data_IF_015183155549
#
_entry.id   IF_015183155549
#
_cell.length_a   1.000
_cell.length_b   1.000
_cell.length_c   1.000
_cell.angle_alpha   90.00
_cell.angle_beta   90.00
_cell.angle_gamma   90.00
#
_symmetry.space_group_name_H-M   'P 1'
#
loop_
_entity.id
_entity.type
_entity.pdbx_description
1 polymer ?
#
# COMPACT_ATOMS: atom_id res chain seq x y z
N UNK A 1 -4.32 -33.90 -24.11
CA UNK A 1 -3.79 -32.53 -23.88
C UNK A 1 -4.65 -31.10 -24.41
N UNK A 2 -4.77 -31.23 -25.62
CA UNK A 2 -5.72 -29.65 -26.50
C UNK A 2 -6.64 -29.42 -25.93
N UNK A 3 -7.73 -30.53 -26.07
CA UNK A 3 -9.24 -30.76 -25.50
C UNK A 3 -9.19 -29.71 -23.98
N UNK A 4 -8.09 -29.87 -23.10
CA UNK A 4 -8.17 -29.48 -21.92
C UNK A 4 -8.05 -28.16 -21.91
N UNK A 5 -6.77 -27.77 -22.55
CA UNK A 5 -6.56 -26.37 -23.13
C UNK A 5 -7.46 -25.62 -23.33
N UNK A 6 -8.35 -26.48 -24.91
CA UNK A 6 -9.61 -25.51 -24.80
C UNK A 6 -10.58 -25.30 -23.98
N UNK A 7 -11.28 -26.27 -23.43
CA UNK A 7 -11.93 -25.93 -22.05
C UNK A 7 -11.57 -25.44 -21.23
N UNK A 8 -10.35 -24.77 -20.68
CA UNK A 8 -9.37 -24.08 -19.91
C UNK A 8 -9.89 -22.51 -20.36
N UNK A 9 -8.89 -22.28 -21.48
CA UNK A 9 -9.30 -21.33 -22.51
C UNK A 9 -10.48 -20.91 -22.53
N UNK A 10 -11.83 -21.80 -22.82
CA UNK A 10 -13.06 -21.53 -23.02
C UNK A 10 -13.75 -20.75 -21.05
N UNK A 11 -13.02 -21.65 -20.07
CA UNK A 11 -13.94 -20.85 -18.26
C UNK A 11 -12.97 -19.62 -18.61
N UNK A 12 -11.76 -19.52 -18.56
CA UNK A 12 -11.32 -18.65 -18.28
C UNK A 12 -12.11 -16.71 -18.83
N UNK A 13 -12.15 -17.61 -20.05
CA UNK A 13 -12.43 -16.22 -21.37
C UNK A 13 -14.66 -15.96 -20.53
N UNK A 14 -14.78 -16.84 -19.74
CA UNK A 14 -16.58 -16.63 -19.27
C UNK A 14 -16.24 -14.63 -18.63
N UNK A 15 -17.56 -14.62 -18.90
CA UNK A 15 -18.10 -13.05 -18.44
C UNK A 15 -17.70 -13.12 -16.79
N UNK A 16 -17.73 -13.62 -16.31
CA UNK A 16 -17.71 -14.34 -14.74
C UNK A 16 -16.45 -13.74 -14.30
N UNK A 17 -15.16 -14.16 -15.32
CA UNK A 17 -13.67 -13.65 -14.81
C UNK A 17 -13.20 -12.36 -14.92
N UNK A 18 -14.64 -11.59 -16.01
CA UNK A 18 -14.12 -9.98 -16.90
C UNK A 18 -14.98 -9.31 -16.57
N UNK A 19 -15.54 -9.55 -15.88
CA UNK A 19 -16.82 -8.11 -15.34
C UNK A 19 -16.83 -7.62 -13.88
N UNK A 20 -16.63 -6.79 -14.40
CA UNK A 20 -16.54 -5.82 -13.07
C UNK A 20 -17.47 -5.89 -11.89
N UNK A 21 -18.92 -6.19 -12.29
CA UNK A 21 -19.86 -6.34 -11.16
C UNK A 21 -19.35 -7.54 -10.00
N UNK A 22 -19.07 -8.55 -11.15
CA UNK A 22 -18.44 -9.60 -10.59
C UNK A 22 -17.14 -9.43 -9.68
N UNK A 23 -16.70 -9.19 -9.94
CA UNK A 23 -14.92 -8.77 -9.54
C UNK A 23 -15.27 -7.92 -8.22
N UNK A 24 -16.03 -6.72 -8.56
CA UNK A 24 -16.20 -6.38 -7.14
C UNK A 24 -16.90 -6.63 -5.43
N UNK A 25 -17.85 -7.57 -6.51
CA UNK A 25 -19.10 -8.62 -5.27
C UNK A 25 -17.98 -9.48 -5.02
N UNK A 26 -17.08 -10.28 -5.17
CA UNK A 26 -16.16 -10.57 -4.99
C UNK A 26 -14.82 -9.78 -4.06
N UNK A 27 -14.53 -9.25 -4.36
CA UNK A 27 -13.45 -8.27 -3.23
C UNK A 27 -14.29 -7.62 -2.29
N UNK A 28 -15.65 -7.27 -2.69
CA UNK A 28 -16.57 -7.25 -1.40
C UNK A 28 -16.25 -8.13 -0.33
N UNK A 29 -16.70 -9.54 -1.04
CA UNK A 29 -16.58 -11.23 -0.16
C UNK A 29 -15.40 -11.17 0.54
N UNK A 30 -14.17 -10.85 -0.17
CA UNK A 30 -13.31 -10.39 1.03
C UNK A 30 -13.13 -9.91 2.28
N UNK A 31 -14.08 -8.36 2.08
CA UNK A 31 -14.10 -8.14 3.39
C UNK A 31 -15.01 -9.07 4.14
N UNK A 32 -16.08 -9.49 3.93
CA UNK A 32 -17.12 -10.05 4.85
C UNK A 32 -16.35 -11.40 5.07
N UNK A 33 -15.48 -11.94 4.57
CA UNK A 33 -15.19 -13.35 4.95
C UNK A 33 -13.61 -13.27 6.58
N UNK A 34 -13.04 -12.14 6.13
CA UNK A 34 -12.04 -10.91 6.63
C UNK A 34 -12.73 -10.91 7.60
N UNK A 35 -14.12 -10.15 8.02
CA UNK A 35 -14.58 -9.77 9.38
C UNK A 35 -15.36 -10.86 9.82
N UNK A 36 -15.88 -12.06 8.99
CA UNK A 36 -16.30 -13.62 10.20
C UNK A 36 -15.14 -13.69 10.92
N UNK A 37 -14.08 -13.92 10.20
CA UNK A 37 -13.02 -15.02 10.40
C UNK A 37 -12.30 -14.27 11.68
N UNK A 38 -11.98 -12.50 11.82
CA UNK A 38 -11.65 -11.87 12.91
C UNK A 38 -12.64 -11.53 13.94
N UNK A 39 -14.06 -11.18 13.64
CA UNK A 39 -14.61 -10.86 14.71
C UNK A 39 -15.31 -11.84 15.64
N UNK A 40 -15.81 -12.94 15.17
CA UNK A 40 -16.13 -13.77 15.96
C UNK A 40 -14.82 -14.38 17.08
N UNK A 41 -13.98 -14.89 16.98
CA UNK A 41 -12.35 -14.72 17.43
C UNK A 41 -12.03 -13.77 18.34
N UNK A 42 -12.66 -12.62 18.08
CA UNK A 42 -11.73 -11.58 18.94
C UNK A 42 -10.52 -11.13 18.46
N UNK A 43 -10.30 -11.31 17.02
CA UNK A 43 -9.01 -11.33 16.49
C UNK A 43 -8.88 -10.02 15.79
N UNK A 44 -9.06 -8.44 15.91
CA UNK A 44 -9.42 -7.19 15.23
C UNK A 44 -8.12 -6.35 16.03
N UNK A 45 -7.21 -6.51 16.79
CA UNK A 45 -7.11 -5.88 17.69
C UNK A 45 -6.68 -4.47 17.11
N UNK A 46 -6.05 -4.52 15.71
CA UNK A 46 -5.54 -3.13 14.69
C UNK A 46 -7.07 -1.90 14.91
N UNK A 47 -8.17 -2.86 14.16
CA UNK A 47 -9.49 -2.20 14.38
C UNK A 47 -9.83 -1.39 16.10
N UNK A 48 -9.33 -2.50 16.76
CA UNK A 48 -9.82 -1.34 18.20
C UNK A 48 -8.82 -0.82 18.22
N UNK A 49 -7.80 -0.73 18.10
CA UNK A 49 -6.84 0.78 18.23
C UNK A 49 -7.63 1.69 17.23
N UNK A 50 -7.66 1.90 16.00
CA UNK A 50 -8.26 2.67 15.48
C UNK A 50 -9.52 3.10 15.37
N UNK A 51 -10.04 1.68 16.11
CA UNK A 51 -11.37 2.63 16.65
C UNK A 51 -11.50 3.52 17.78
N UNK A 52 -10.59 3.28 18.93
CA UNK A 52 -10.04 4.06 20.06
C UNK A 52 -9.55 5.26 19.83
N UNK A 53 -8.68 5.71 18.58
CA UNK A 53 -8.22 6.76 18.19
C UNK A 53 -9.19 7.57 18.02
N UNK A 54 -10.63 7.87 17.68
CA UNK A 54 -11.27 8.86 17.93
C UNK A 54 -12.56 8.89 18.84
N UNK A 55 -12.23 8.03 19.85
CA UNK A 55 -12.85 8.25 21.27
C UNK A 55 -11.78 8.94 22.05
N UNK A 56 -10.53 8.40 22.17
CA UNK A 56 -9.50 8.99 22.45
C UNK A 56 -9.21 10.41 22.40
N UNK A 57 -9.08 10.78 20.69
CA UNK A 57 -9.64 12.43 20.40
C UNK A 57 -10.29 12.98 21.18
N UNK A 58 -12.00 12.46 21.01
CA UNK A 58 -13.12 13.47 21.67
C UNK A 58 -13.17 13.60 22.75
N UNK A 59 -12.30 12.65 23.68
CA UNK A 59 -11.96 13.12 25.23
C UNK A 59 -10.74 13.50 25.76
N UNK A 60 -10.46 13.37 24.78
CA UNK A 60 -8.46 14.29 24.77
C UNK A 60 -7.67 13.26 25.87
N UNK A 61 -7.65 11.71 25.23
CA UNK A 61 -6.97 11.11 25.62
C UNK A 61 -5.69 11.36 25.11
N UNK A 62 -4.31 10.75 25.32
CA UNK A 62 -2.94 10.59 25.19
C UNK A 62 -3.50 10.01 23.74
N UNK A 63 -3.08 10.16 22.63
CA UNK A 63 -3.50 9.32 21.85
C UNK A 63 -2.18 8.07 21.53
N UNK A 64 -1.00 8.34 21.58
CA UNK A 64 -0.17 7.87 21.77
C UNK A 64 0.80 6.78 23.02
N UNK A 65 -0.39 7.01 23.75
CA UNK A 65 -0.23 6.21 25.33
C UNK A 65 -0.67 4.40 24.90
N UNK A 66 -0.41 4.07 26.01
CA UNK A 66 -0.80 2.56 25.67
C UNK A 66 -2.00 2.38 26.85
N UNK A 67 -2.81 1.63 26.42
CA UNK A 67 -4.30 1.34 26.14
C UNK A 67 -4.82 -0.20 26.91
N UNK A 68 -4.02 -0.65 27.46
CA UNK A 68 -3.89 -2.58 27.66
C UNK A 68 -5.11 -3.03 27.95
N UNK A 69 -6.13 -2.47 28.95
CA UNK A 69 -7.00 -2.85 28.80
C UNK A 69 -8.52 -2.73 27.78
N UNK A 70 -8.20 -1.61 26.42
CA UNK A 70 -8.92 -1.52 25.26
C UNK A 70 -8.22 -2.36 24.23
N UNK A 71 -6.43 -2.54 24.32
CA UNK A 71 -6.01 -3.16 23.02
C UNK A 71 -4.09 -3.57 23.43
N UNK A 72 -4.33 -4.26 22.10
CA UNK A 72 -2.80 -5.30 22.25
C UNK A 72 -1.85 -3.54 21.65
N UNK A 73 -1.66 -3.09 21.28
CA UNK A 73 -0.55 -2.28 21.15
C UNK A 73 -0.84 -0.95 21.13
N UNK A 74 0.23 0.33 20.47
CA UNK A 74 0.02 1.77 20.53
C UNK A 74 -0.78 2.04 19.24
N UNK A 75 -1.62 3.20 18.99
CA UNK A 75 -1.77 4.13 17.86
C UNK A 75 -0.76 4.68 17.34
N UNK A 76 -0.53 4.76 15.86
CA UNK A 76 1.02 5.12 15.47
C UNK A 76 0.55 5.80 13.96
N UNK A 77 -0.72 6.27 14.05
CA UNK A 77 -1.48 7.46 12.78
C UNK A 77 -2.23 8.80 13.23
N UNK A 78 -1.37 9.76 12.26
CA UNK A 78 -1.54 11.22 12.48
C UNK A 78 -2.84 11.35 12.74
N UNK A 79 -3.13 12.67 13.61
CA UNK A 79 -4.79 12.70 14.33
C UNK A 79 -5.88 13.24 13.37
N UNK A 80 -5.72 13.42 12.09
CA UNK A 80 -6.53 13.37 10.80
C UNK A 80 -7.26 11.86 11.12
N UNK A 81 -6.64 10.61 11.01
CA UNK A 81 -6.87 9.59 11.44
C UNK A 81 -8.24 9.19 12.21
N UNK A 82 -8.37 9.89 13.01
CA UNK A 82 -9.87 10.20 14.36
C UNK A 82 -10.84 10.23 13.25
N UNK A 83 -11.17 11.48 12.62
CA UNK A 83 -11.79 11.78 11.80
C UNK A 83 -11.92 10.65 10.10
N UNK A 84 -10.71 9.92 9.87
CA UNK A 84 -11.39 8.63 8.80
C UNK A 84 -11.97 7.52 9.62
N UNK A 85 -11.46 7.33 10.57
CA UNK A 85 -12.35 6.55 11.11
C UNK A 85 -13.51 6.52 11.74
N UNK A 86 -14.12 7.64 12.10
CA UNK A 86 -14.98 8.01 12.60
C UNK A 86 -16.37 7.04 12.46
N UNK A 87 -16.91 7.22 11.02
CA UNK A 87 -18.11 6.83 10.76
C UNK A 87 -18.03 5.32 11.05
N UNK A 88 -17.25 4.52 11.25
CA UNK A 88 -17.03 3.59 11.72
C UNK A 88 -16.90 2.88 12.77
N UNK A 89 -16.00 3.60 13.78
CA UNK A 89 -16.21 3.60 15.05
C UNK A 89 -17.27 3.94 15.95
N UNK A 90 -18.49 5.04 15.86
CA UNK A 90 -19.30 5.20 15.77
C UNK A 90 -20.25 4.01 16.23
N UNK A 91 -20.42 3.37 15.20
CA UNK A 91 -21.21 2.39 15.32
C UNK A 91 -20.72 0.97 16.16
N UNK A 92 -21.85 -0.03 16.40
CA UNK A 92 -21.53 -0.99 17.22
C UNK A 92 -19.99 -2.11 16.67
N UNK A 93 -19.45 -2.34 17.16
CA UNK A 93 -18.08 -3.05 16.99
C UNK A 93 -17.97 -4.07 15.81
N UNK A 94 -19.14 -4.92 15.85
CA UNK A 94 -19.43 -5.94 14.61
C UNK A 94 -19.50 -5.18 13.66
N UNK A 95 -20.38 -4.16 13.14
CA UNK A 95 -20.66 -3.53 11.90
C UNK A 95 -19.33 -2.16 11.73
N UNK A 96 -18.94 -2.07 12.88
CA UNK A 96 -17.48 -0.94 11.90
C UNK A 96 -16.72 -1.68 11.76
N UNK A 97 -16.48 -2.94 12.26
CA UNK A 97 -15.32 -3.51 11.79
C UNK A 97 -15.44 -4.52 10.61
N UNK A 98 -16.84 -4.80 9.93
CA UNK A 98 -17.55 -4.80 8.80
C UNK A 98 -17.04 -4.22 7.99
N UNK A 99 -18.32 -3.06 8.10
CA UNK A 99 -17.97 -1.66 6.99
C UNK A 99 -16.59 -1.03 6.88
N UNK A 100 -15.85 -1.31 7.49
CA UNK A 100 -14.24 -0.98 7.68
C UNK A 100 -13.70 -2.02 6.52
N UNK A 101 -13.86 -3.01 6.96
CA UNK A 101 -13.04 -4.14 5.66
C UNK A 101 -13.87 -3.97 4.74
N UNK A 102 -14.85 -3.96 4.31
CA UNK A 102 -15.42 -3.69 2.93
C UNK A 102 -15.19 -2.35 2.44
N UNK A 103 -15.49 -1.29 2.97
CA UNK A 103 -14.49 0.02 2.36
C UNK A 103 -13.33 -0.22 1.85
N UNK A 104 -12.39 -0.64 2.78
CA UNK A 104 -10.96 -0.61 2.36
C UNK A 104 -11.19 -1.30 1.32
N UNK A 105 -11.59 -2.89 1.05
CA UNK A 105 -11.60 -3.37 -0.35
C UNK A 105 -12.17 -2.34 -1.19
N UNK A 106 -13.42 -2.26 -1.25
CA UNK A 106 -14.16 -1.28 -2.23
C UNK A 106 -13.63 -0.01 -2.63
N UNK A 107 -12.76 0.88 -1.79
CA UNK A 107 -11.72 1.50 -2.17
C UNK A 107 -10.57 1.37 -3.39
N UNK A 108 -9.94 0.65 -2.54
CA UNK A 108 -8.86 -0.43 -3.49
C UNK A 108 -9.23 -0.33 -4.68
N UNK A 109 -10.11 -1.04 -5.18
CA UNK A 109 -10.91 -2.18 -6.23
C UNK A 109 -11.07 -0.43 -7.26
N UNK A 110 -12.23 0.72 -6.25
CA UNK A 110 -12.59 1.57 -7.19
C UNK A 110 -11.25 2.35 -7.83
N UNK A 111 -10.32 2.64 -6.42
CA UNK A 111 -8.94 3.18 -7.30
C UNK A 111 -8.19 2.16 -8.62
N UNK A 112 -7.68 0.79 -8.33
CA UNK A 112 -7.51 0.28 -9.58
C UNK A 112 -8.99 0.42 -10.59
N UNK A 113 -9.48 0.36 -11.13
CA UNK A 113 -11.13 0.58 -11.56
C UNK A 113 -10.91 1.71 -12.55
N UNK A 114 -10.21 2.98 -12.22
CA UNK A 114 -9.58 4.50 -12.39
C UNK A 114 -8.53 4.43 -13.17
N UNK A 115 -7.59 3.63 -13.26
CA UNK A 115 -6.51 3.03 -13.61
C UNK A 115 -6.11 3.95 -15.04
N UNK A 116 -5.57 4.01 -15.97
CA UNK A 116 -5.69 4.12 -17.36
C UNK A 116 -5.34 2.67 -17.84
N UNK A 117 -5.17 3.11 -18.65
CA UNK A 117 -5.29 1.25 -19.82
C UNK A 117 -5.84 0.46 -20.03
N UNK A 118 -5.97 -0.72 -20.72
CA UNK A 118 -6.98 -1.73 -21.28
C UNK A 118 -7.40 -2.55 -19.80
N UNK A 119 -8.72 -2.65 -19.66
CA UNK A 119 -9.25 -3.38 -18.93
C UNK A 119 -8.56 -4.73 -18.28
N UNK A 120 -7.94 -5.57 -19.89
CA UNK A 120 -7.36 -6.61 -19.20
C UNK A 120 -5.91 -6.90 -17.82
N UNK A 121 -5.80 -5.43 -18.36
CA UNK A 121 -4.71 -5.14 -16.99
C UNK A 121 -5.47 -4.98 -15.53
N UNK A 122 -6.43 -4.14 -15.75
CA UNK A 122 -7.09 -4.35 -14.76
C UNK A 122 -7.83 -4.97 -13.52
N UNK A 123 -8.41 -6.38 -14.50
CA UNK A 123 -8.49 -7.76 -14.19
C UNK A 123 -7.58 -8.32 -13.87
N UNK A 124 -6.36 -8.49 -14.67
CA UNK A 124 -5.18 -9.16 -14.09
C UNK A 124 -4.88 -8.53 -12.80
N UNK A 125 -4.85 -7.13 -12.28
CA UNK A 125 -4.40 -6.72 -11.14
C UNK A 125 -5.67 -6.95 -9.59
N UNK A 126 -6.50 -7.22 -10.33
CA UNK A 126 -7.51 -7.73 -9.29
C UNK A 126 -7.45 -9.09 -8.85
N UNK A 127 -7.13 -10.22 -9.65
CA UNK A 127 -6.90 -11.56 -9.87
C UNK A 127 -5.49 -11.29 -8.65
N UNK A 128 -4.58 -11.09 -9.11
CA UNK A 128 -2.83 -11.34 -8.62
C UNK A 128 -2.99 -11.25 -7.16
N UNK A 129 -3.74 -9.37 -6.94
CA UNK A 129 -3.69 -9.08 -5.59
C UNK A 129 -4.90 -9.50 -4.48
N UNK A 130 -5.69 -10.24 -4.83
CA UNK A 130 -6.66 -10.82 -3.76
C UNK A 130 -6.47 -11.50 -3.03
N UNK A 131 -5.26 -12.13 -2.69
CA UNK A 131 -4.84 -12.73 -2.02
C UNK A 131 -4.19 -11.94 -0.92
N UNK A 132 -3.16 -11.29 -0.87
CA UNK A 132 -2.64 -10.03 -0.64
C UNK A 132 -3.75 -9.22 0.45
N UNK A 133 -4.51 -9.11 -0.72
CA UNK A 133 -5.78 -7.98 0.09
C UNK A 133 -6.21 -8.71 0.82
N UNK A 134 -6.75 -9.76 0.70
CA UNK A 134 -7.36 -10.86 1.92
C UNK A 134 -6.32 -10.66 3.22
N UNK A 135 -5.13 -11.07 2.72
CA UNK A 135 -3.95 -10.91 4.14
C UNK A 135 -4.00 -9.65 4.83
N UNK A 136 -4.50 -8.50 3.99
CA UNK A 136 -4.48 -7.14 5.19
C UNK A 136 -5.44 -6.93 5.61
N UNK A 137 -6.82 -7.63 4.82
CA UNK A 137 -8.20 -7.19 5.42
C UNK A 137 -8.14 -8.41 6.76
N UNK A 138 -7.26 -9.47 7.04
CA UNK A 138 -7.18 -9.83 8.07
C UNK A 138 -6.66 -9.45 8.77
N UNK A 139 -5.82 -8.25 9.05
CA UNK A 139 -5.24 -7.60 9.81
C UNK A 139 -5.93 -6.01 9.70
N UNK A 140 -7.12 -6.23 9.34
CA UNK A 140 -7.80 -4.93 9.61
C UNK A 140 -7.29 -3.13 9.38
N UNK A 141 -6.13 -3.92 8.25
CA UNK A 141 -4.80 -2.60 8.09
C UNK A 141 -5.60 -1.58 7.05
N UNK A 142 -4.93 -0.43 7.41
CA UNK A 142 -5.44 0.79 6.97
C UNK A 142 -4.19 0.99 5.53
N UNK A 143 -2.97 0.26 5.47
CA UNK A 143 -2.30 -0.27 4.31
C UNK A 143 -3.20 -0.30 2.91
N UNK A 144 -4.10 -0.41 3.01
CA UNK A 144 -5.40 -0.97 1.87
C UNK A 144 -5.68 0.31 1.04
N UNK A 145 -6.22 1.32 2.42
CA UNK A 145 -6.30 2.76 1.82
C UNK A 145 -5.11 3.58 1.20
N UNK A 146 -4.08 3.50 1.71
CA UNK A 146 -2.91 4.15 1.61
C UNK A 146 -2.28 3.18 -0.06
N UNK A 147 -2.92 2.26 -0.39
CA UNK A 147 -2.34 1.96 -1.94
C UNK A 147 -3.34 2.21 -2.75
N UNK A 148 -4.68 2.41 -2.13
CA UNK A 148 -5.84 3.34 -3.42
C UNK A 148 -5.22 4.66 -3.10
N UNK A 149 -4.84 5.11 -2.15
CA UNK A 149 -4.49 6.54 -2.08
C UNK A 149 -3.45 7.23 -3.12
N UNK A 150 -1.87 6.35 -3.18
CA UNK A 150 -1.72 6.48 -4.34
C UNK A 150 -1.74 6.07 -5.67
N UNK A 151 -2.57 5.25 -5.80
CA UNK A 151 -2.91 5.00 -7.16
C UNK A 151 -3.71 5.98 -7.19
N UNK A 152 -4.78 6.79 -6.44
CA UNK A 152 -5.74 7.56 -6.46
C UNK A 152 -4.96 9.02 -7.13
N UNK A 153 -4.14 9.06 -6.81
CA UNK A 153 -3.01 10.56 -6.54
C UNK A 153 -2.42 10.53 -7.90
N UNK A 154 -2.01 9.65 -8.60
CA UNK A 154 -1.61 9.23 -9.91
C UNK A 154 -2.67 9.19 -10.96
N UNK A 155 -3.27 8.82 -10.68
CA UNK A 155 -4.92 8.61 -11.85
C UNK A 155 -5.51 10.00 -11.69
N UNK A 156 -5.54 11.03 -10.67
CA UNK A 156 -5.80 12.13 -10.41
C UNK A 156 -4.91 13.39 -11.30
N UNK A 157 -3.94 12.88 -11.16
CA UNK A 157 -2.82 14.06 -11.74
C UNK A 157 -3.19 13.44 -12.93
N UNK A 158 -3.24 12.52 -13.75
CA UNK A 158 -3.34 12.13 -15.28
C UNK A 158 -4.60 12.53 -15.69
N UNK A 159 -5.74 12.82 -14.86
CA UNK A 159 -6.67 13.73 -15.16
C UNK A 159 -6.85 14.89 -15.32
N UNK A 160 -5.61 15.68 -15.02
CA UNK A 160 -5.71 17.02 -14.45
C UNK A 160 -6.38 17.65 -13.00
N UNK A 161 -6.68 16.40 -12.57
CA UNK A 161 -7.74 16.96 -10.90
C UNK A 161 -6.36 16.81 -10.08
N UNK A 162 -5.90 18.19 -10.23
CA UNK A 162 -4.74 18.52 -9.27
C UNK A 162 -5.05 18.72 -7.88
N UNK A 163 -6.46 19.28 -7.81
CA UNK A 163 -6.77 19.86 -6.32
C UNK A 163 -7.08 18.83 -5.74
N UNK A 164 -7.51 17.79 -6.24
CA UNK A 164 -8.33 16.12 -5.49
C UNK A 164 -6.96 15.42 -5.54
N UNK A 165 -6.06 15.29 -6.41
CA UNK A 165 -4.79 14.81 -6.10
C UNK A 165 -3.96 15.21 -5.19
N UNK A 166 -3.79 16.47 -5.29
CA UNK A 166 -3.13 16.63 -3.66
C UNK A 166 -4.25 16.53 -2.66
N UNK A 167 -5.21 16.60 -2.39
CA UNK A 167 -6.24 16.21 -1.54
C UNK A 167 -6.09 14.84 -0.68
N UNK A 168 -5.80 13.76 -1.82
CA UNK A 168 -6.01 12.34 -1.37
C UNK A 168 -4.37 11.97 -1.02
N UNK A 169 -3.30 12.92 -1.39
CA UNK A 169 -1.62 12.68 -1.20
C UNK A 169 -2.36 13.37 -0.37
N UNK A 170 -2.45 14.56 0.53
CA UNK A 170 -2.25 15.48 2.03
C UNK A 170 -3.04 14.71 2.94
N UNK A 171 -4.27 13.62 2.95
CA UNK A 171 -5.12 13.43 3.65
C UNK A 171 -4.19 11.55 4.01
N UNK A 172 -3.46 11.08 2.96
CA UNK A 172 -2.83 9.90 3.38
C UNK A 172 -1.47 10.47 4.36
N UNK A 173 -0.72 11.37 3.56
CA UNK A 173 0.06 11.84 4.94
C UNK A 173 -0.34 12.03 5.68
N UNK A 174 -0.92 12.69 6.29
CA UNK A 174 -1.40 12.93 7.59
C UNK A 174 -2.34 12.01 8.53
N UNK A 175 -2.60 10.69 7.86
CA UNK A 175 -3.05 9.86 8.37
C UNK A 175 -1.85 8.71 8.64
N UNK A 176 -0.86 8.56 7.65
CA UNK A 176 0.31 7.79 7.49
C UNK A 176 1.21 8.27 6.52
N UNK A 177 2.43 8.45 6.75
CA UNK A 177 3.39 9.40 6.27
C UNK A 177 3.73 8.26 4.76
N UNK A 178 3.69 7.22 4.08
CA UNK A 178 3.13 6.92 3.19
C UNK A 178 2.72 7.37 2.20
N UNK A 179 1.51 8.34 2.40
CA UNK A 179 1.04 9.01 1.24
C UNK A 179 1.65 10.26 0.66
N UNK A 180 2.86 10.67 1.19
CA UNK A 180 3.27 11.60 0.70
C UNK A 180 4.37 11.06 -0.47
N UNK A 181 4.77 9.82 -0.71
CA UNK A 181 4.90 9.32 -1.99
C UNK A 181 4.01 9.69 -3.27
N UNK A 182 3.09 9.93 -3.02
CA UNK A 182 2.17 10.95 -4.16
C UNK A 182 2.68 12.14 -4.63
N UNK A 183 3.22 12.77 -3.97
CA UNK A 183 4.44 13.82 -4.49
C UNK A 183 5.39 13.50 -5.92
N UNK A 184 5.88 12.60 -5.77
CA UNK A 184 6.57 11.77 -6.87
C UNK A 184 5.79 11.94 -8.36
N UNK A 185 4.60 12.02 -8.37
CA UNK A 185 3.97 12.44 -9.22
C UNK A 185 3.87 13.69 -9.57
N UNK A 186 4.47 14.76 -9.07
CA UNK A 186 4.34 16.52 -9.33
C UNK A 186 4.99 16.41 -10.69
N UNK A 187 5.82 15.87 -11.21
CA UNK A 187 6.50 15.75 -12.72
C UNK A 187 5.60 15.69 -14.06
N UNK A 188 4.57 15.07 -13.95
CA UNK A 188 3.66 14.83 -14.77
C UNK A 188 2.20 15.52 -14.18
N UNK A 189 2.27 16.38 -14.07
CA UNK A 189 1.25 17.31 -13.51
C UNK A 189 1.25 18.30 -14.21
N UNK A 190 0.27 18.77 -15.35
CA UNK A 190 0.33 20.25 -15.72
C UNK A 190 -0.36 21.35 -15.40
N UNK A 191 -0.76 21.38 -14.54
CA UNK A 191 -0.83 22.33 -13.07
C UNK A 191 0.03 22.73 -12.27
N UNK A 192 1.40 22.20 -12.36
CA UNK A 192 2.68 22.22 -10.97
C UNK A 192 2.17 23.66 -9.95
N UNK A 193 1.87 24.56 -10.43
CA UNK A 193 1.45 25.82 -9.54
C UNK A 193 0.13 25.61 -8.77
N UNK A 194 -0.79 24.90 -8.96
CA UNK A 194 -2.14 24.70 -9.02
C UNK A 194 -2.19 23.68 -7.70
N UNK A 195 -1.26 22.08 -8.52
CA UNK A 195 -1.05 21.24 -7.31
C UNK A 195 -0.41 21.67 -6.27
N UNK A 196 0.50 22.28 -6.02
CA UNK A 196 1.77 22.93 -4.73
C UNK A 196 0.89 23.69 -4.01
N UNK A 197 0.13 24.68 -4.89
CA UNK A 197 -0.92 25.56 -3.69
C UNK A 197 -2.02 24.36 -2.97
N UNK A 198 -2.54 24.00 -3.91
CA UNK A 198 -3.54 22.79 -3.77
C UNK A 198 -2.74 21.93 -2.27
N UNK A 199 -1.37 21.40 -2.63
CA UNK A 199 -1.36 20.56 -1.30
C UNK A 199 -0.76 21.33 0.03
N UNK A 200 -0.37 22.67 0.13
CA UNK A 200 -0.07 23.40 1.07
C UNK A 200 -1.28 23.79 1.78
N UNK A 201 -2.68 24.21 0.83
CA UNK A 201 -4.15 23.99 1.47
C UNK A 201 -4.48 23.57 2.31
N UNK A 202 -4.37 22.13 1.40
CA UNK A 202 -4.72 20.12 2.42
C UNK A 202 -4.14 20.61 3.19
N UNK A 203 -2.97 20.77 3.66
CA UNK A 203 -1.86 20.24 4.77
C UNK A 203 -2.45 21.31 5.55
N UNK A 204 -2.81 22.21 5.13
CA UNK A 204 -3.48 23.39 6.38
C UNK A 204 -5.00 22.37 6.89
N UNK A 205 -5.54 22.04 5.88
CA UNK A 205 -7.16 21.41 6.58
C UNK A 205 -6.58 20.20 7.10
N UNK A 206 -5.72 19.43 6.91
CA UNK A 206 -5.58 18.31 7.14
C UNK A 206 -5.01 18.41 9.09
N UNK A 207 -4.13 19.36 8.84
CA UNK A 207 -3.90 20.03 10.50
C UNK A 207 -4.81 20.34 11.08
N UNK A 208 -5.70 21.35 10.79
CA UNK A 208 -6.69 21.98 11.52
C UNK A 208 -8.38 21.03 11.20
N UNK A 209 -8.35 20.22 10.28
CA UNK A 209 -9.60 19.14 10.54
C UNK A 209 -9.87 18.66 11.73
N UNK A 210 -9.11 18.03 12.74
CA UNK A 210 -9.34 17.12 13.71
C UNK A 210 -9.49 17.84 14.95
N UNK A 211 -9.49 19.41 14.68
CA UNK A 211 -9.66 20.05 15.84
C UNK A 211 -11.38 20.46 16.04
N UNK A 212 -12.15 19.79 15.00
CA UNK A 212 -13.97 19.71 14.68
C UNK A 212 -14.13 18.83 16.01
N UNK A 213 -13.26 17.75 16.57
CA UNK A 213 -13.83 17.10 17.70
C UNK A 213 -13.19 17.10 19.22
N UNK A 214 -11.92 18.12 18.37
CA UNK A 214 -10.83 18.65 20.01
C UNK A 214 -10.63 19.61 20.04
N UNK A 215 -10.03 20.21 21.38
CA UNK A 215 -9.42 21.65 21.12
C UNK A 215 -8.43 21.54 20.57
N UNK A 216 -7.98 23.12 20.10
CA UNK A 216 -6.63 22.92 19.28
C UNK A 216 -5.27 22.62 20.06
N UNK A 217 -5.13 23.03 21.38
CA UNK A 217 -4.29 22.80 21.81
C UNK A 217 -3.81 21.20 21.80
N UNK A 218 -4.64 20.45 22.39
CA UNK A 218 -4.72 19.26 22.25
C UNK A 218 -4.59 18.70 20.64
N UNK A 219 -4.94 18.71 19.64
CA UNK A 219 -4.75 18.09 18.51
C UNK A 219 -3.11 18.81 17.97
N UNK A 220 -2.21 19.71 18.53
CA UNK A 220 -0.99 20.26 18.40
C UNK A 220 -0.42 19.27 19.11
N UNK A 221 -0.29 18.83 20.61
CA UNK A 221 0.17 18.05 20.84
C UNK A 221 0.42 16.83 20.68
N UNK A 222 -0.90 15.82 20.15
CA UNK A 222 -0.75 14.65 19.53
C UNK A 222 0.06 14.65 18.09
N UNK A 223 -0.26 16.09 17.30
CA UNK A 223 0.99 16.22 16.31
C UNK A 223 2.34 15.96 16.72
N UNK A 224 3.10 17.05 17.79
CA UNK A 224 3.88 16.50 18.73
C UNK A 224 4.25 14.80 18.78
N UNK A 225 3.29 14.53 19.72
CA UNK A 225 3.38 13.14 20.21
C UNK A 225 3.56 11.78 18.86
N UNK A 226 3.32 12.29 18.17
CA UNK A 226 3.02 11.72 16.33
C UNK A 226 4.41 11.35 16.06
N UNK A 227 5.36 12.37 16.00
CA UNK A 227 6.78 12.25 15.69
C UNK A 227 7.71 12.24 16.98
N UNK A 228 6.90 12.15 17.96
CA UNK A 228 8.32 11.17 19.00
C UNK A 228 8.17 9.74 18.85
N UNK A 229 6.16 9.61 18.87
CA UNK A 229 6.41 8.11 18.55
C UNK A 229 6.73 7.35 17.55
N UNK A 230 6.69 7.86 16.40
CA UNK A 230 7.35 7.15 15.02
C UNK A 230 8.96 7.23 15.52
N UNK A 231 9.43 7.93 15.92
CA UNK A 231 10.79 8.36 16.16
C UNK A 231 11.50 6.88 16.65
N UNK A 232 11.22 6.57 17.89
CA UNK A 232 11.32 5.95 18.54
C UNK A 232 10.39 4.01 18.13
N UNK A 233 9.75 3.99 17.73
CA UNK A 233 9.27 3.32 17.05
C UNK A 233 10.04 2.63 15.42
N UNK A 234 10.91 3.57 14.74
CA UNK A 234 11.88 3.68 14.15
C UNK A 234 12.92 2.59 14.51
N UNK A 235 13.36 2.47 15.54
CA UNK A 235 14.52 2.27 16.58
C UNK A 235 13.85 0.81 16.98
N UNK A 236 13.03 0.43 17.50
CA UNK A 236 11.89 -1.03 18.13
C UNK A 236 11.94 -1.91 16.37
N UNK A 237 11.70 -1.28 15.55
CA UNK A 237 11.22 -2.32 14.38
C UNK A 237 13.07 -2.69 13.82
N UNK A 238 13.91 -2.35 14.23
CA UNK A 238 15.00 -2.56 13.47
C UNK A 238 15.59 -4.21 13.09
N UNK A 239 15.37 -4.99 14.01
CA UNK A 239 15.44 -6.74 14.04
C UNK A 239 14.23 -7.53 14.78
N UNK A 240 12.77 -5.92 14.88
CA UNK A 240 11.21 -6.65 14.86
C UNK A 240 11.04 -7.38 13.84
N UNK A 241 10.20 -8.99 14.63
CA UNK A 241 10.35 -10.28 13.42
C UNK A 241 9.07 -10.40 12.65
N UNK A 242 7.60 -9.60 13.52
CA UNK A 242 6.76 -9.26 12.36
C UNK A 242 6.51 -7.37 11.98
N UNK A 243 7.81 -6.87 11.68
CA UNK A 243 7.97 -5.38 11.86
C UNK A 243 9.13 -5.89 10.59
N UNK A 244 9.66 -4.13 9.78
CA UNK A 244 10.47 -4.26 9.03
C UNK A 244 10.72 -5.10 8.10
N UNK A 245 9.38 -5.76 7.43
CA UNK A 245 9.71 -7.07 6.17
C UNK A 245 9.73 -5.95 4.95
N UNK A 246 11.09 -5.60 5.15
CA UNK A 246 11.55 -4.90 3.66
C UNK A 246 13.06 -4.53 3.47
N UNK A 247 13.51 -4.50 2.29
CA UNK A 247 14.97 -4.32 2.08
C UNK A 247 15.62 -3.76 3.03
N UNK A 248 15.46 -2.77 3.96
CA UNK A 248 15.59 -2.08 5.08
C UNK A 248 16.46 -3.50 5.93
N UNK A 249 15.09 -4.19 6.38
CA UNK A 249 15.40 -5.53 7.19
C UNK A 249 15.58 -6.65 6.94
N UNK A 250 15.87 -6.85 5.94
CA UNK A 250 16.04 -7.82 5.16
C UNK A 250 17.77 -7.44 5.30
N UNK A 251 18.46 -6.94 4.81
CA UNK A 251 19.72 -6.47 4.96
C UNK A 251 20.34 -6.60 6.32
N UNK A 252 19.69 -5.71 7.35
CA UNK A 252 19.34 -6.04 8.68
C UNK A 252 19.74 -7.45 9.31
N UNK A 253 18.75 -7.95 9.09
CA UNK A 253 18.49 -9.37 9.55
C UNK A 253 19.05 -10.13 9.27
N UNK A 254 19.74 -10.38 7.78
CA UNK A 254 20.98 -11.21 7.09
C UNK A 254 21.94 -10.87 8.10
N UNK A 255 22.48 -9.39 7.92
CA UNK A 255 24.00 -8.88 8.41
C UNK A 255 24.37 -9.25 10.11
N UNK A 256 23.05 -9.20 10.78
CA UNK A 256 23.16 -9.37 12.04
C UNK A 256 23.59 -8.03 12.88
N UNK A 257 23.70 -6.70 11.70
CA UNK A 257 24.60 -5.36 12.25
C UNK A 257 23.66 -4.53 13.09
N UNK A 258 23.72 -3.98 13.61
CA UNK A 258 23.26 -3.09 14.42
C UNK A 258 23.94 -1.51 14.06
N UNK A 259 25.01 -1.87 14.12
CA UNK A 259 25.68 -0.32 13.88
C UNK A 259 25.47 0.35 12.44
N UNK A 260 25.25 -0.14 11.36
CA UNK A 260 24.94 0.60 10.11
C UNK A 260 23.59 1.24 10.16
N UNK A 261 23.43 2.70 9.98
CA UNK A 261 22.70 3.56 9.47
C UNK A 261 21.79 3.23 7.95
N UNK A 262 20.43 2.47 8.43
CA UNK A 262 19.61 2.41 6.90
C UNK A 262 19.59 3.82 6.56
N UNK A 263 20.09 4.55 6.73
CA UNK A 263 20.20 5.78 5.64
C UNK A 263 20.63 5.65 4.96
N UNK A 264 22.06 4.77 4.58
CA UNK A 264 22.88 4.28 3.47
C UNK A 264 22.37 3.65 2.50
N UNK A 265 21.18 2.97 2.54
CA UNK A 265 20.35 2.26 1.68
C UNK A 265 19.68 2.95 0.83
N UNK A 266 18.63 4.10 2.33
CA UNK A 266 17.81 4.49 1.34
C UNK A 266 18.23 5.40 0.63
N UNK A 267 19.40 6.05 1.11
CA UNK A 267 20.15 7.15 -0.15
C UNK A 267 20.57 6.24 -1.44
N UNK A 268 21.19 5.26 -1.35
CA UNK A 268 20.66 4.46 -2.51
C UNK A 268 19.57 3.89 -3.39
N UNK A 269 18.88 3.97 -2.42
CA UNK A 269 17.28 3.67 -2.85
C UNK A 269 17.12 4.48 -3.32
N UNK A 270 16.94 6.28 -3.21
CA UNK A 270 16.76 7.39 -3.84
C UNK A 270 17.17 7.61 -4.42
N UNK A 271 18.17 7.45 -5.03
CA UNK A 271 19.09 7.65 -6.31
C UNK A 271 18.70 6.28 -7.44
N UNK A 272 18.44 5.11 -7.07
CA UNK A 272 18.11 4.27 -8.06
C UNK A 272 16.56 4.64 -8.42
N UNK A 273 15.73 4.96 -7.76
CA UNK A 273 14.27 5.59 -7.67
C UNK A 273 14.19 6.86 -8.32
N UNK A 274 15.40 7.83 -8.38
CA UNK A 274 15.54 9.07 -9.28
C UNK A 274 15.71 9.23 -10.45
N UNK A 275 16.46 8.16 -10.97
CA UNK A 275 17.35 7.66 -12.58
C UNK A 275 16.03 7.43 -13.27
N UNK A 276 15.31 7.08 -13.14
CA UNK A 276 13.89 7.41 -14.23
C UNK A 276 13.50 8.50 -14.80
N UNK A 277 13.66 9.68 -13.80
CA UNK A 277 13.03 11.02 -14.32
C UNK A 277 14.12 12.05 -14.92
N UNK A 278 15.49 11.29 -15.19
CA UNK A 278 15.98 11.86 -16.14
C UNK A 278 15.65 11.55 -17.51
N UNK A 279 14.90 10.47 -18.12
CA UNK A 279 14.24 10.08 -19.43
C UNK A 279 12.92 10.66 -19.52
N UNK A 280 13.26 12.26 -19.73
CA UNK A 280 11.80 13.32 -19.76
C UNK A 280 11.33 12.62 -21.00
N UNK A 281 11.69 12.77 -22.52
CA UNK A 281 11.58 12.18 -23.48
C UNK A 281 10.50 10.98 -23.22
N UNK A 282 10.41 10.04 -22.52
CA UNK A 282 9.79 8.88 -22.56
C UNK A 282 8.01 9.54 -21.23
N UNK A 283 8.29 10.69 -20.99
CA UNK A 283 7.22 11.39 -20.12
C UNK A 283 5.69 11.03 -20.80
N UNK A 284 6.03 11.38 -21.87
CA UNK A 284 4.82 11.65 -23.18
C UNK A 284 4.32 9.87 -23.05
N UNK A 285 4.46 9.09 -22.89
CA UNK A 285 4.15 7.83 -22.96
C UNK A 285 3.55 7.03 -21.63
N UNK A 286 2.37 6.60 -21.40
CA UNK A 286 1.26 6.52 -20.43
C UNK A 286 2.25 5.45 -19.86
N UNK A 287 2.43 4.52 -20.39
CA UNK A 287 3.07 3.37 -19.96
C UNK A 287 4.54 3.71 -19.19
N UNK A 288 5.00 4.58 -19.72
CA UNK A 288 6.12 4.81 -18.92
C UNK A 288 6.12 6.05 -17.33
N UNK A 289 4.49 6.65 -17.13
CA UNK A 289 4.20 6.90 -16.07
C UNK A 289 3.59 5.69 -14.97
N UNK A 290 2.90 5.03 -15.82
CA UNK A 290 2.64 3.73 -14.69
C UNK A 290 3.33 2.75 -14.13
N UNK A 291 4.10 2.74 -15.16
CA UNK A 291 5.58 1.81 -14.66
C UNK A 291 6.32 2.92 -13.43
N UNK A 292 6.28 4.31 -13.73
CA UNK A 292 6.42 5.04 -12.47
C UNK A 292 6.03 4.75 -11.00
N UNK A 293 4.38 4.69 -11.34
CA UNK A 293 3.45 4.01 -10.21
C UNK A 293 3.79 3.16 -9.62
N UNK A 294 4.15 2.27 -10.39
CA UNK A 294 4.51 0.42 -9.93
C UNK A 294 6.17 0.92 -9.09
N UNK A 295 6.70 1.58 -9.52
CA UNK A 295 8.39 1.88 -8.41
C UNK A 295 7.78 2.60 -7.25
N UNK A 296 6.92 3.85 -7.11
CA UNK A 296 6.70 4.41 -5.89
C UNK A 296 5.95 3.27 -4.83
N UNK A 297 4.96 2.59 -5.73
CA UNK A 297 4.23 1.84 -4.66
C UNK A 297 5.26 0.54 -3.85
N UNK A 298 5.90 -0.22 -4.93
CA UNK A 298 7.10 -0.85 -4.17
C UNK A 298 7.83 -0.47 -3.13
N UNK A 299 8.28 1.01 -3.41
CA UNK A 299 9.56 1.90 -3.47
C UNK A 299 9.21 2.20 -1.56
N UNK A 300 7.80 2.43 -1.51
CA UNK A 300 7.07 3.07 -0.26
C UNK A 300 7.45 1.42 0.95
N UNK A 301 7.44 0.56 0.56
CA UNK A 301 7.61 -0.91 0.92
C UNK A 301 8.73 -1.46 1.48
N UNK A 302 9.55 -0.99 0.23
CA UNK A 302 11.17 -1.97 0.25
C UNK A 302 11.56 -0.79 1.44
N UNK A 303 11.69 0.22 1.27
CA UNK A 303 12.81 1.67 1.96
C UNK A 303 11.82 1.79 3.15
N UNK A 304 10.93 1.13 3.62
CA UNK A 304 10.57 1.23 4.83
C UNK A 304 10.83 0.57 6.33
N UNK A 305 10.93 0.54 7.62
CA UNK A 305 10.98 0.30 8.45
C UNK A 305 9.16 -0.50 9.33
N UNK A 306 8.68 0.57 9.04
CA UNK A 306 7.20 -0.07 9.69
C UNK A 306 6.56 -0.41 8.43
N UNK A 307 7.55 -1.23 7.47
CA UNK A 307 6.69 -2.93 6.87
C UNK A 307 6.28 -3.56 7.81
N UNK A 308 5.42 -4.32 7.34
CA UNK A 308 4.79 -5.36 8.05
C UNK A 308 3.85 -6.22 6.53
N UNK A 309 3.41 -7.44 7.04
CA UNK A 309 3.14 -8.58 6.04
C UNK A 309 2.13 -7.73 5.65
N UNK A 310 1.43 -7.37 6.41
CA UNK A 310 -0.46 -6.68 5.07
C UNK A 310 0.27 -5.79 4.44
N UNK A 311 1.33 -4.42 4.85
CA UNK A 311 2.01 -3.41 3.48
C UNK A 311 1.77 -3.82 2.79
N UNK A 312 2.49 -5.25 1.86
CA UNK A 312 2.81 -5.58 1.09
C UNK A 312 2.00 -5.83 -0.42
N UNK A 313 0.49 -5.34 0.36
CA UNK A 313 -0.73 -5.19 -0.60
C UNK A 313 -0.53 -3.78 -1.36
N UNK A 314 0.29 -2.74 -0.89
CA UNK A 314 1.17 -1.48 -1.68
C UNK A 314 1.86 -1.94 -2.91
N UNK A 315 2.81 -2.64 -2.06
CA UNK A 315 3.98 -3.27 -3.27
C UNK A 315 3.28 -4.45 -4.56
N UNK A 316 2.27 -5.17 -4.24
CA UNK A 316 1.56 -6.29 -4.85
C UNK A 316 0.99 -5.53 -5.94
N UNK A 317 0.43 -4.46 -5.26
CA UNK A 317 -0.29 -3.32 -6.88
C UNK A 317 0.85 -3.13 -7.72
N UNK A 318 1.80 -2.78 -6.99
CA UNK A 318 3.12 -1.97 -7.69
C UNK A 318 3.70 -3.35 -8.83
N UNK A 319 3.96 -4.51 -8.15
CA UNK A 319 4.19 -5.48 -8.98
C UNK A 319 3.39 -6.07 -10.14
N UNK A 320 2.05 -6.07 -10.57
CA UNK A 320 0.90 -5.96 -10.82
C UNK A 320 1.12 -4.63 -12.32
N UNK A 321 0.85 -3.90 -11.86
CA UNK A 321 1.43 -2.42 -12.64
C UNK A 321 2.72 -3.28 -13.26
N UNK A 322 3.60 -3.30 -12.93
CA UNK A 322 5.17 -3.41 -13.61
C UNK A 322 4.67 -4.34 -14.44
N UNK A 323 4.43 -5.77 -14.45
CA UNK A 323 3.82 -6.74 -15.20
C UNK A 323 3.22 -6.46 -16.76
N UNK A 324 2.01 -5.57 -16.57
CA UNK A 324 1.16 -5.15 -17.50
C UNK A 324 1.23 -4.47 -17.90
N UNK A 325 1.41 -3.04 -17.57
CA UNK A 325 1.86 -1.55 -17.95
C UNK A 325 2.41 -1.40 -19.19
N UNK A 326 3.96 -2.29 -19.00
CA UNK A 326 4.58 -2.14 -20.50
C UNK A 326 4.21 -2.80 -21.80
N UNK A 327 4.69 -1.91 -23.13
CA UNK A 327 4.23 -2.05 -24.34
C UNK A 327 4.70 -2.99 -25.32
N UNK A 328 5.66 -4.23 -24.24
CA UNK A 328 6.75 -5.18 -25.09
C UNK A 328 5.96 -6.56 -24.15
N UNK A 329 6.40 -7.71 -25.12
CA UNK A 329 6.10 -8.65 -24.30
C UNK A 329 7.02 -9.66 -23.09
N UNK A 330 6.26 -9.68 -22.01
CA UNK A 330 6.91 -10.28 -20.91
C UNK A 330 8.45 -11.06 -21.15
N UNK A 331 9.45 -11.49 -20.92
CA UNK A 331 10.15 -12.48 -20.58
C UNK A 331 9.69 -13.14 -19.72
N UNK A 332 10.46 -14.85 -20.16
CA UNK A 332 10.23 -15.62 -19.22
C UNK A 332 10.95 -15.33 -17.86
N UNK A 333 12.05 -14.49 -17.56
CA UNK A 333 12.44 -14.24 -16.16
C UNK A 333 11.19 -13.52 -15.70
N UNK A 334 10.82 -12.77 -16.28
CA UNK A 334 9.81 -11.46 -15.64
C UNK A 334 8.42 -12.26 -15.48
N UNK A 335 8.31 -13.72 -15.83
CA UNK A 335 7.04 -14.64 -15.38
C UNK A 335 7.76 -15.26 -14.33
N UNK A 336 8.69 -15.79 -13.99
CA UNK A 336 9.45 -16.38 -13.20
C UNK A 336 9.57 -15.17 -11.71
N UNK A 337 10.11 -14.12 -12.06
CA UNK A 337 9.89 -13.04 -11.22
C UNK A 337 8.27 -12.93 -10.48
N UNK A 338 7.00 -12.75 -11.01
CA UNK A 338 6.19 -12.80 -10.79
C UNK A 338 5.40 -14.02 -9.96
N UNK A 339 5.78 -15.45 -10.61
CA UNK A 339 5.23 -16.69 -9.70
C UNK A 339 6.29 -16.59 -8.41
N UNK A 340 7.55 -16.25 -8.50
CA UNK A 340 8.03 -15.92 -7.24
C UNK A 340 7.73 -14.98 -5.67
N UNK A 341 7.22 -14.10 -6.83
CA UNK A 341 6.73 -13.07 -5.68
C UNK A 341 5.18 -13.52 -5.47
N UNK A 342 4.44 -14.35 -6.24
CA UNK A 342 2.97 -14.59 -6.02
C UNK A 342 3.75 -15.59 -4.73
N UNK A 343 4.29 -16.60 -4.30
CA UNK A 343 4.76 -18.07 -3.75
C UNK A 343 5.40 -17.26 -2.37
N UNK A 344 6.91 -16.56 -2.51
CA UNK A 344 7.12 -16.42 -1.58
C UNK A 344 6.57 -14.91 -1.06
N UNK A 345 6.16 -14.03 -1.41
CA UNK A 345 5.67 -12.44 -0.58
C UNK A 345 4.14 -12.73 -0.77
N UNK A 346 3.63 -13.58 -1.64
CA UNK A 346 2.04 -13.55 -0.86
C UNK A 346 1.35 -14.51 -0.15
N UNK A 347 1.99 -15.98 -0.75
CA UNK A 347 1.76 -17.09 0.15
C UNK A 347 2.08 -17.33 1.39
N UNK A 348 3.51 -16.85 1.70
CA UNK A 348 4.57 -17.26 2.83
C UNK A 348 3.73 -16.94 4.03
N UNK A 349 2.75 -15.57 4.47
CA UNK A 349 2.11 -15.12 5.80
C UNK A 349 0.95 -16.08 5.81
N UNK A 350 0.61 -17.08 4.67
CA UNK A 350 -0.45 -18.07 4.51
C UNK A 350 -0.45 -19.72 5.36
N UNK A 351 -1.34 -20.18 5.70
CA UNK A 351 -1.02 -21.43 5.80
C UNK A 351 -0.56 -22.35 4.89
N UNK A 352 -0.92 -22.13 3.76
CA UNK A 352 -0.75 -22.55 2.38
C UNK A 352 0.56 -23.17 2.57
N UNK A 353 1.90 -22.02 2.64
CA UNK A 353 3.14 -22.13 2.37
C UNK A 353 3.76 -22.76 3.98
N UNK A 354 4.87 -23.69 3.31
CA UNK A 354 5.22 -24.55 4.68
C UNK A 354 5.81 -23.69 5.86
N UNK A 355 5.12 -24.15 6.97
CA UNK A 355 5.25 -23.37 8.36
C UNK A 355 6.97 -23.51 8.30
N UNK A 356 7.65 -24.56 8.58
CA UNK A 356 8.77 -24.42 8.57
C UNK A 356 10.05 -23.52 7.62
N UNK A 357 9.49 -23.23 6.75
CA UNK A 357 10.11 -22.40 5.89
C UNK A 357 9.63 -20.74 6.64
N UNK A 358 8.62 -21.15 6.65
CA UNK A 358 7.80 -19.46 7.24
C UNK A 358 8.82 -19.24 8.33
N UNK A 359 8.56 -20.11 9.10
CA UNK A 359 9.11 -19.69 10.94
C UNK A 359 10.75 -19.35 10.73
N UNK A 360 11.81 -20.31 10.34
CA UNK A 360 13.04 -20.43 10.06
C UNK A 360 13.89 -19.53 9.17
N UNK A 361 13.06 -19.42 8.09
CA UNK A 361 13.99 -18.55 7.07
C UNK A 361 12.74 -17.74 7.07
N UNK A 362 11.53 -16.97 6.73
CA UNK A 362 10.89 -15.97 5.85
C UNK A 362 11.29 -14.90 7.16
N UNK A 363 10.50 -15.46 8.11
CA UNK A 363 10.23 -13.95 9.54
C UNK A 363 11.76 -13.79 9.71
N UNK A 364 12.98 -14.61 10.04
CA UNK A 364 13.61 -14.20 10.61
C UNK A 364 14.56 -13.18 9.97
N UNK A 365 14.42 -13.59 8.47
CA UNK A 365 15.65 -12.77 7.52
C UNK A 365 14.74 -11.63 6.55
N UNK A 366 13.46 -11.28 6.98
CA UNK A 366 12.58 -10.99 6.30
C UNK A 366 12.42 -10.89 4.60
N UNK A 367 13.07 -12.55 4.40
CA UNK A 367 12.59 -12.83 2.61
C UNK A 367 11.24 -12.35 2.25
N UNK A 368 10.05 -12.25 2.56
CA UNK A 368 8.98 -11.53 1.86
C UNK A 368 9.20 -10.41 0.94
N UNK A 369 10.36 -9.55 1.37
CA UNK A 369 10.35 -8.20 0.63
C UNK A 369 11.23 -9.16 -0.62
N UNK A 370 12.04 -9.96 -0.61
CA UNK A 370 12.74 -10.16 -2.01
C UNK A 370 12.41 -10.37 -2.94
N UNK A 371 11.48 -10.77 -3.38
CA UNK A 371 10.76 -11.26 -4.59
C UNK A 371 10.26 -9.19 -5.15
N UNK A 372 10.22 -8.56 -4.47
CA UNK A 372 9.43 -7.57 -4.76
C UNK A 372 10.79 -6.25 -4.80
N UNK A 373 11.60 -6.51 -4.26
CA UNK A 373 13.20 -5.84 -4.41
C UNK A 373 13.62 -6.05 -5.79
N UNK A 374 13.83 -7.65 -6.47
CA UNK A 374 13.93 -8.20 -7.08
C UNK A 374 13.38 -7.36 -8.56
N UNK A 375 12.27 -7.26 -8.52
CA UNK A 375 11.43 -6.71 -9.25
C UNK A 375 11.63 -5.64 -9.18
N UNK A 376 11.56 -4.72 -8.32
CA UNK A 376 11.69 -3.28 -8.01
C UNK A 376 13.25 -2.63 -8.79
N UNK A 377 14.42 -3.41 -8.45
CA UNK A 377 15.58 -3.61 -9.63
C UNK A 377 15.65 -3.74 -10.95
N UNK A 378 14.67 -4.81 -11.30
CA UNK A 378 14.24 -4.81 -13.07
C UNK A 378 13.66 -3.95 -13.19
N UNK A 379 12.65 -3.20 -12.68
CA UNK A 379 11.59 -2.34 -13.28
C UNK A 379 12.72 -0.96 -13.39
N UNK A 380 13.55 -0.43 -12.55
CA UNK A 380 14.40 0.24 -12.26
C UNK A 380 15.33 0.75 -13.45
N UNK A 381 15.97 -0.76 -13.62
CA UNK A 381 16.37 -1.10 -14.74
C UNK A 381 15.75 -1.18 -16.13
N UNK A 382 14.50 -0.93 -16.57
CA UNK A 382 13.76 -0.84 -17.69
C UNK A 382 13.32 0.46 -17.66
N UNK A 383 12.68 1.24 -17.07
CA UNK A 383 12.77 2.25 -16.96
C UNK A 383 13.75 3.27 -17.62
N UNK A 384 15.35 3.11 -17.30
CA UNK A 384 16.31 3.73 -17.46
C UNK A 384 16.63 3.22 -18.90
N UNK A 385 16.86 2.04 -19.48
CA UNK A 385 16.93 1.77 -20.45
C UNK A 385 15.75 1.29 -22.17
N UNK A 386 14.80 1.17 -21.42
CA UNK A 386 13.97 0.53 -22.55
C UNK A 386 12.78 1.82 -23.08
N UNK A 387 12.78 1.47 -24.36
CA UNK A 387 11.59 2.51 -25.19
C UNK A 387 10.21 2.32 -24.77
N UNK A 388 9.59 3.34 -24.09
CA UNK A 388 8.08 2.96 -23.80
C UNK A 388 7.05 3.30 -24.53
N UNK A 389 8.00 3.93 -26.25
CA UNK A 389 6.93 3.81 -27.60
C UNK A 389 6.21 2.44 -27.63
N UNK A 390 4.71 2.42 -28.20
CA UNK A 390 3.85 1.21 -28.41
C UNK A 390 4.91 1.00 -29.60
N UNK A 391 5.08 -0.46 -29.32
CA UNK A 391 6.02 -0.97 -30.50
C UNK A 391 4.05 -1.32 -30.97
N UNK A 392 4.42 -1.06 -32.70
CA UNK A 392 3.36 -1.50 -33.59
C UNK A 392 3.42 -2.82 -34.02
N UNK A 393 1.81 -3.23 -33.31
CA UNK A 393 1.71 -4.48 -33.22
C UNK A 393 1.46 -5.59 -34.81
#
# INVERSE_FOLDING_TARGET
MMKFIDKFNTIIHKPFFSKYSTLMGLWALLGVIAWITKYFPGKYNNFSIFRQSFWHTLNELPLYAAYPEEYNDIFHYGPVFSLVIAPFAITPLWLGLLTWSVAQSLFLFWAVKMLPGIKRERIFIYWFCAHELLTSLFMSQFNISIAAIIVLAYVLIEKEKDVWAAFVIMLGTFTKLYGITGLAFFFFSRHKMKFSLSCVGWAVVMVVAPMILSGPDYIMSQYTGWFEDLSGKNSENLFALMQNISFLGMVRKISGSVSYSDIYLIIGGLLLFGLPYLRISQYKYEAFRKTLLASVLMFVVLFSTGSESSTYIIAFIGVAIWYTAVPWKRSTLDIVLMVFAFILTSMSPSDLFPKYIRVHYVYPYALKALPCMLIWLKLTFEMCTRSYNPVKA
#
